data_IF_012329095780
#
_entry.id   IF_012329095780
#
_cell.length_a   1.000
_cell.length_b   1.000
_cell.length_c   1.000
_cell.angle_alpha   90.00
_cell.angle_beta   90.00
_cell.angle_gamma   90.00
#
_symmetry.space_group_name_H-M   'P 1'
#
loop_
_entity.id
_entity.type
_entity.pdbx_description
1 polymer ?
#
# COMPACT_ATOMS: atom_id res chain seq x y z
N UNK A 1 -19.70 17.44 72.58
CA UNK A 1 -18.98 17.95 72.08
C UNK A 1 -18.85 16.61 70.63
N UNK A 2 -19.06 17.06 69.55
CA UNK A 2 -18.23 16.52 67.96
C UNK A 2 -18.80 15.46 67.76
N UNK A 3 -19.71 14.61 66.59
CA UNK A 3 -19.49 15.25 65.28
C UNK A 3 -20.61 14.03 64.57
N UNK A 4 -21.60 14.80 64.22
CA UNK A 4 -22.59 13.98 63.09
C UNK A 4 -21.82 13.21 61.92
N UNK A 5 -21.35 11.99 61.22
CA UNK A 5 -20.97 11.44 60.25
C UNK A 5 -22.08 11.41 59.30
N UNK A 6 -22.17 12.44 58.36
CA UNK A 6 -22.77 12.63 57.10
C UNK A 6 -21.82 12.08 56.13
N UNK A 7 -21.52 10.64 55.51
CA UNK A 7 -21.18 10.51 54.68
C UNK A 7 -21.67 11.03 52.89
N UNK A 8 -21.13 12.03 52.65
CA UNK A 8 -21.03 13.21 51.35
C UNK A 8 -20.39 11.95 50.19
N UNK A 9 -21.16 11.26 49.56
CA UNK A 9 -20.77 10.58 47.93
C UNK A 9 -20.96 11.60 47.20
N UNK A 10 -20.25 12.08 46.25
CA UNK A 10 -20.26 12.62 45.55
C UNK A 10 -19.51 12.17 43.88
N UNK A 11 -20.53 11.68 42.89
CA UNK A 11 -19.79 10.93 41.82
C UNK A 11 -19.92 11.78 40.92
N UNK A 12 -18.95 12.26 39.79
CA UNK A 12 -18.70 12.91 39.11
C UNK A 12 -18.41 12.48 37.89
N UNK A 13 -19.37 12.46 37.02
CA UNK A 13 -19.16 11.46 36.07
C UNK A 13 -18.65 12.59 34.74
N UNK A 14 -17.63 12.46 34.45
CA UNK A 14 -16.26 13.46 33.25
C UNK A 14 -17.25 12.39 31.77
N UNK A 15 -17.66 13.28 31.32
CA UNK A 15 -18.13 13.02 29.79
C UNK A 15 -17.13 13.49 28.93
N UNK A 16 -16.02 13.09 28.46
CA UNK A 16 -15.19 13.86 27.62
C UNK A 16 -15.83 13.19 26.48
N UNK A 17 -16.44 14.26 25.78
CA UNK A 17 -16.57 14.10 23.94
C UNK A 17 -15.26 14.90 23.61
N UNK A 18 -14.51 14.04 22.90
CA UNK A 18 -13.16 14.14 22.18
C UNK A 18 -13.91 14.45 20.83
N UNK A 19 -13.80 15.50 20.18
CA UNK A 19 -13.63 16.19 18.63
C UNK A 19 -14.20 15.03 17.98
N UNK A 20 -14.78 15.41 16.86
CA UNK A 20 -15.46 15.41 15.35
C UNK A 20 -14.51 15.49 14.66
N UNK A 21 -13.46 15.10 14.51
CA UNK A 21 -12.34 15.13 12.99
C UNK A 21 -11.50 13.94 12.68
N UNK A 22 -12.40 12.40 12.93
CA UNK A 22 -11.71 11.38 12.60
C UNK A 22 -11.56 11.04 11.23
N UNK A 23 -11.18 11.80 10.37
CA UNK A 23 -11.23 11.03 9.07
C UNK A 23 -9.46 10.59 9.31
N UNK A 24 -9.83 9.01 8.73
CA UNK A 24 -8.51 8.22 9.23
C UNK A 24 -6.96 9.20 8.08
N UNK A 25 -6.06 8.75 8.17
CA UNK A 25 -5.08 9.49 7.37
C UNK A 25 -4.75 9.07 6.25
N UNK A 26 -5.57 7.57 6.21
CA UNK A 26 -6.05 6.91 5.03
C UNK A 26 -7.06 7.27 3.73
N UNK A 27 -7.48 7.95 4.46
CA UNK A 27 -9.26 8.70 3.83
C UNK A 27 -8.43 9.59 3.37
N UNK A 28 -7.84 10.16 3.98
CA UNK A 28 -7.26 11.91 3.54
C UNK A 28 -6.50 11.93 2.60
N UNK A 29 -5.72 10.55 2.73
CA UNK A 29 -4.66 10.21 1.58
C UNK A 29 -5.42 10.02 0.23
N UNK A 30 -6.27 8.91 0.43
CA UNK A 30 -6.77 8.11 -0.55
C UNK A 30 -8.15 9.06 -1.63
N UNK A 31 -8.88 9.61 -0.65
CA UNK A 31 -10.21 10.18 -1.31
C UNK A 31 -10.16 11.06 -2.13
N UNK A 32 -10.32 11.28 -3.54
CA UNK A 32 -10.90 12.02 -4.46
C UNK A 32 -11.23 13.38 -3.79
N UNK A 33 -12.26 13.19 -3.08
CA UNK A 33 -13.37 14.49 -2.78
C UNK A 33 -12.14 15.50 -1.39
N UNK A 34 -10.78 14.94 -1.05
CA UNK A 34 -10.01 15.66 -0.50
C UNK A 34 -8.63 15.62 -1.54
N UNK A 35 -8.68 16.13 -2.40
CA UNK A 35 -7.83 16.59 -3.56
C UNK A 35 -7.27 17.68 -3.03
N UNK A 36 -8.21 18.56 -2.44
CA UNK A 36 -7.86 20.39 -2.62
C UNK A 36 -7.29 20.41 -0.63
N UNK A 37 -7.47 19.61 -0.36
CA UNK A 37 -6.38 19.74 1.72
C UNK A 37 -5.28 19.49 1.51
N UNK A 38 -4.50 19.85 2.09
CA UNK A 38 -2.90 19.50 2.36
C UNK A 38 -2.87 18.01 2.72
N UNK A 39 -2.20 17.76 2.37
CA UNK A 39 -1.32 16.18 2.92
C UNK A 39 -0.34 16.31 3.80
N UNK A 40 -0.35 15.68 5.12
CA UNK A 40 1.33 15.31 6.08
C UNK A 40 2.19 14.51 5.43
N UNK A 41 1.31 13.33 4.54
CA UNK A 41 2.30 12.26 3.72
C UNK A 41 2.92 12.28 2.77
N UNK A 42 4.24 12.10 2.68
CA UNK A 42 4.99 12.07 1.61
C UNK A 42 4.70 10.99 0.22
N UNK A 43 5.04 11.33 -0.79
CA UNK A 43 5.11 10.75 -2.54
C UNK A 43 5.89 9.98 -2.53
N UNK A 44 6.11 8.55 -2.32
CA UNK A 44 7.16 7.92 -2.39
C UNK A 44 7.28 7.22 -4.15
N UNK A 45 8.37 7.07 -4.51
CA UNK A 45 8.50 6.77 -6.43
C UNK A 45 9.62 5.34 -6.18
N UNK A 46 9.23 3.98 -6.47
CA UNK A 46 10.48 3.19 -6.69
C UNK A 46 10.24 3.08 -8.41
N UNK A 47 11.13 2.69 -8.95
CA UNK A 47 10.95 2.83 -10.62
C UNK A 47 12.41 1.87 -10.53
N UNK A 48 12.40 1.64 -12.05
CA UNK A 48 13.59 0.38 -12.80
C UNK A 48 14.76 1.09 -12.87
N UNK A 49 14.68 2.73 -12.65
CA UNK A 49 16.02 4.01 -13.56
C UNK A 49 16.87 3.24 -13.74
N UNK A 50 17.65 3.38 -14.81
CA UNK A 50 19.26 3.01 -14.65
C UNK A 50 20.10 4.43 -13.40
N UNK A 51 20.72 4.01 -12.74
CA UNK A 51 21.10 4.46 -11.25
C UNK A 51 22.57 4.94 -11.69
N UNK A 52 23.18 4.67 -12.82
CA UNK A 52 23.93 5.05 -13.54
C UNK A 52 23.80 6.30 -14.41
N UNK A 53 22.68 6.60 -14.67
CA UNK A 53 22.59 7.73 -15.67
C UNK A 53 22.65 7.61 -16.87
N UNK A 54 22.33 6.17 -17.14
CA UNK A 54 22.33 5.55 -18.85
C UNK A 54 20.45 5.75 -18.89
N UNK A 55 20.13 4.85 -19.99
CA UNK A 55 18.96 4.30 -20.54
C UNK A 55 18.67 2.66 -20.11
N UNK A 56 18.76 2.10 -19.29
CA UNK A 56 18.47 0.90 -19.05
C UNK A 56 17.71 0.77 -17.82
N UNK A 57 16.36 1.62 -17.86
CA UNK A 57 15.48 2.00 -17.22
C UNK A 57 14.67 0.54 -16.41
N UNK A 58 15.36 -0.66 -16.90
CA UNK A 58 15.05 -1.82 -16.75
C UNK A 58 15.28 -2.61 -15.43
N UNK A 59 14.69 -3.81 -14.95
CA UNK A 59 14.61 -4.85 -14.16
C UNK A 59 15.16 -6.10 -15.06
N UNK A 60 16.14 -6.49 -15.08
CA UNK A 60 16.41 -8.00 -15.66
C UNK A 60 16.09 -9.22 -14.70
N UNK A 61 15.16 -9.82 -15.32
CA UNK A 61 14.61 -11.00 -14.03
C UNK A 61 15.20 -12.11 -15.38
N UNK A 62 15.89 -13.07 -14.20
CA UNK A 62 16.55 -14.48 -15.47
C UNK A 62 15.52 -15.58 -15.24
N UNK A 63 15.01 -16.12 -15.66
CA UNK A 63 14.96 -17.61 -15.60
C UNK A 63 14.61 -18.27 -14.07
N UNK A 64 14.04 -19.16 -13.41
CA UNK A 64 14.59 -19.48 -11.68
C UNK A 64 14.45 -18.15 -10.52
N UNK A 65 14.87 -17.11 -11.03
CA UNK A 65 15.43 -16.23 -10.08
C UNK A 65 14.13 -15.03 -9.59
N UNK A 66 14.06 -14.29 -8.51
CA UNK A 66 13.61 -14.48 -7.68
C UNK A 66 14.61 -12.51 -7.83
N UNK A 67 14.14 -11.22 -7.41
CA UNK A 67 14.45 -10.07 -7.85
C UNK A 67 13.15 -9.27 -7.12
N UNK A 68 13.91 -8.79 -6.07
CA UNK A 68 13.22 -7.62 -5.11
C UNK A 68 13.17 -6.46 -5.34
N UNK A 69 11.82 -5.76 -6.57
CA UNK A 69 11.90 -4.62 -7.17
C UNK A 69 11.41 -3.08 -6.15
N UNK A 70 11.03 -3.74 -4.91
CA UNK A 70 10.65 -2.65 -3.61
C UNK A 70 10.70 -3.11 -2.53
N UNK A 71 11.44 -2.39 -1.67
CA UNK A 71 11.54 -2.87 -0.29
C UNK A 71 11.44 -1.64 0.52
N UNK A 72 10.36 -1.41 1.16
CA UNK A 72 9.72 -0.24 1.63
C UNK A 72 9.53 -0.01 2.88
N UNK A 73 9.82 0.50 3.80
CA UNK A 73 10.14 0.63 5.44
C UNK A 73 8.89 1.75 6.06
N UNK A 74 8.21 1.35 6.65
CA UNK A 74 7.02 2.37 7.45
C UNK A 74 5.81 2.54 7.22
N UNK A 75 4.60 3.06 7.59
CA UNK A 75 3.30 2.90 7.42
C UNK A 75 3.17 3.79 5.65
N UNK A 76 2.31 3.25 4.73
CA UNK A 76 2.20 3.86 3.37
C UNK A 76 1.31 3.08 2.49
N UNK A 77 0.68 3.59 1.80
CA UNK A 77 -0.50 2.99 0.59
C UNK A 77 0.33 2.89 -0.76
N UNK A 78 0.26 1.84 -1.23
CA UNK A 78 0.71 1.47 -2.64
C UNK A 78 -0.98 2.10 -3.88
N UNK A 79 -0.83 3.40 -4.05
CA UNK A 79 -1.50 4.18 -4.76
C UNK A 79 -1.32 3.41 -6.37
N UNK A 80 -0.39 3.31 -6.97
CA UNK A 80 0.08 3.23 -8.06
C UNK A 80 0.88 1.85 -8.41
N UNK A 81 0.42 1.25 -9.10
CA UNK A 81 1.70 0.33 -9.95
C UNK A 81 1.46 0.06 -11.60
N UNK A 82 2.70 0.34 -12.38
CA UNK A 82 2.71 0.31 -13.69
C UNK A 82 3.97 -0.59 -13.95
N UNK A 83 3.62 -1.71 -14.54
CA UNK A 83 4.56 -2.59 -15.39
C UNK A 83 4.52 -2.65 -16.74
N UNK A 84 5.95 -2.65 -17.41
CA UNK A 84 5.78 -3.52 -18.90
C UNK A 84 7.24 -4.53 -18.81
N UNK A 85 6.44 -4.95 -19.80
CA UNK A 85 6.99 -6.44 -19.58
C UNK A 85 7.99 -6.61 -21.03
N UNK A 86 9.21 -6.84 -21.58
CA UNK A 86 9.83 -7.34 -22.64
C UNK A 86 10.21 -8.77 -22.20
N UNK A 87 9.48 -9.45 -22.86
CA UNK A 87 9.62 -11.35 -22.85
C UNK A 87 9.71 -11.84 -24.35
N UNK A 88 10.77 -12.60 -24.30
CA UNK A 88 10.55 -13.67 -25.56
C UNK A 88 9.97 -14.91 -24.95
N UNK A 89 9.75 -14.80 -24.10
CA UNK A 89 8.82 -16.34 -23.43
C UNK A 89 7.06 -15.86 -23.84
N UNK A 90 6.53 -16.73 -25.01
CA UNK A 90 5.56 -15.98 -25.08
C UNK A 90 3.87 -16.76 -24.40
N UNK A 91 4.48 -17.30 -22.88
CA UNK A 91 3.95 -17.48 -21.93
C UNK A 91 4.01 -16.71 -20.54
N UNK A 92 4.91 -15.51 -20.91
CA UNK A 92 5.54 -14.75 -19.72
C UNK A 92 4.56 -13.96 -18.90
N UNK A 93 3.20 -13.83 -18.91
CA UNK A 93 1.67 -13.38 -18.12
C UNK A 93 1.48 -14.60 -17.29
N UNK A 94 1.64 -15.49 -17.35
CA UNK A 94 1.69 -16.83 -16.27
C UNK A 94 2.80 -17.42 -15.81
N UNK A 95 4.00 -17.43 -16.44
CA UNK A 95 5.26 -17.43 -15.48
C UNK A 95 5.85 -16.61 -14.75
N UNK A 96 5.50 -15.16 -15.15
CA UNK A 96 6.43 -14.34 -14.34
C UNK A 96 5.51 -13.93 -12.67
N UNK A 97 5.45 -14.27 -11.80
CA UNK A 97 4.99 -14.58 -10.70
C UNK A 97 5.28 -12.81 -9.72
N UNK A 98 4.08 -12.41 -9.33
CA UNK A 98 4.14 -11.22 -8.79
C UNK A 98 3.96 -12.23 -6.41
N UNK A 99 4.82 -11.08 -6.20
CA UNK A 99 4.74 -11.58 -4.42
C UNK A 99 4.42 -10.18 -3.71
N UNK A 100 4.38 -9.92 -2.67
CA UNK A 100 4.09 -8.93 -1.91
C UNK A 100 4.13 -9.40 -0.71
N UNK A 101 4.43 -8.93 0.67
CA UNK A 101 4.80 -8.99 1.64
C UNK A 101 4.36 -7.80 2.33
N UNK A 102 3.83 -7.91 3.82
CA UNK A 102 3.24 -6.85 4.44
C UNK A 102 3.50 -7.11 6.09
N UNK A 103 4.27 -6.24 6.38
CA UNK A 103 4.50 -6.09 7.77
C UNK A 103 5.05 -6.78 8.17
N UNK A 104 6.17 -7.31 7.57
CA UNK A 104 6.97 -8.33 8.04
C UNK A 104 6.79 -9.51 8.16
N UNK A 105 5.88 -10.23 7.59
CA UNK A 105 5.37 -11.34 7.41
C UNK A 105 6.50 -12.68 6.56
N UNK A 106 6.35 -13.69 6.60
CA UNK A 106 6.77 -14.63 6.21
C UNK A 106 6.49 -15.41 5.28
N UNK A 107 5.06 -15.30 4.80
CA UNK A 107 4.34 -16.25 4.41
C UNK A 107 3.91 -14.59 2.83
N UNK A 108 3.65 -15.02 1.65
CA UNK A 108 2.80 -13.94 0.65
C UNK A 108 1.37 -13.91 0.91
N UNK A 109 1.27 -12.60 1.03
CA UNK A 109 -0.16 -11.96 1.17
C UNK A 109 -0.48 -11.99 -0.27
N UNK A 110 0.34 -11.98 -1.37
CA UNK A 110 -0.18 -12.06 -2.62
C UNK A 110 0.44 -12.63 -3.67
N UNK A 111 0.44 -13.49 -3.88
CA UNK A 111 0.97 -14.22 -4.92
C UNK A 111 0.55 -15.03 -5.88
N UNK A 112 0.82 -13.98 -7.03
CA UNK A 112 -0.05 -14.45 -8.63
C UNK A 112 0.56 -14.04 -9.98
N UNK A 113 0.29 -14.90 -10.81
CA UNK A 113 0.81 -14.79 -11.67
C UNK A 113 0.26 -13.12 -12.33
N UNK A 114 1.60 -12.22 -13.16
CA UNK A 114 1.38 -10.36 -13.39
C UNK A 114 0.43 -10.85 -14.53
N UNK A 115 0.07 -11.20 -14.76
CA UNK A 115 -1.40 -11.42 -16.22
C UNK A 115 -2.58 -11.63 -15.62
N UNK A 116 -2.61 -12.45 -14.27
CA UNK A 116 -3.98 -12.35 -13.29
C UNK A 116 -4.03 -11.27 -12.28
N UNK A 117 -2.90 -10.75 -12.14
CA UNK A 117 -2.79 -9.75 -11.22
C UNK A 117 -3.42 -8.57 -12.24
N UNK A 118 -3.09 -7.81 -13.15
CA UNK A 118 -3.13 -7.36 -14.30
C UNK A 118 -4.71 -7.82 -15.02
N UNK A 119 -5.41 -8.62 -14.71
CA UNK A 119 -6.61 -9.03 -15.48
C UNK A 119 -6.63 -9.36 -16.81
N UNK A 120 -5.25 -9.78 -17.50
CA UNK A 120 -4.91 -10.31 -18.58
C UNK A 120 -4.30 -11.66 -18.59
N UNK A 121 -4.87 -12.96 -17.98
CA UNK A 121 -4.19 -14.36 -17.60
C UNK A 121 -4.01 -14.94 -18.38
N UNK A 122 -4.56 -14.44 -19.80
CA UNK A 122 -4.62 -15.58 -21.22
C UNK A 122 -3.51 -15.02 -22.43
N UNK A 123 -3.69 -14.19 -22.87
CA UNK A 123 -3.04 -13.06 -23.84
C UNK A 123 -3.55 -11.44 -23.00
N UNK A 124 -2.36 -10.84 -23.49
CA UNK A 124 -2.13 -9.27 -23.25
C UNK A 124 -3.38 -8.54 -24.38
N UNK A 125 -4.77 -7.92 -23.93
CA UNK A 125 -5.70 -7.11 -24.42
C UNK A 125 -5.34 -5.94 -24.01
N UNK A 126 -5.66 -4.79 -24.32
CA UNK A 126 -5.87 -3.79 -24.21
C UNK A 126 -7.11 -3.70 -23.53
N UNK A 127 -7.58 -3.24 -22.10
CA UNK A 127 -8.59 -2.89 -21.32
C UNK A 127 -8.38 -1.79 -20.73
N UNK A 128 -9.65 -1.37 -19.80
CA UNK A 128 -9.91 -0.33 -18.75
C UNK A 128 -11.13 -0.94 -17.93
N UNK A 129 -10.72 -0.95 -16.69
CA UNK A 129 -11.81 -1.25 -15.58
C UNK A 129 -12.23 -0.26 -15.30
N UNK A 130 -13.42 -0.16 -14.88
CA UNK A 130 -14.45 1.24 -14.70
C UNK A 130 -14.59 1.22 -12.91
#
# INVERSE_FOLDING_TARGET
MKLKNSIFISVTVLLISCNHQNVSELENSISPGRLPYLKTSKMVQVASFDSTGGNNDRINIHAGKIVTFAKLDGPGVITRIWITIDSRDPHFLRRILLRFYWDGEESQSIEVPVGYFFGTGFEYKHYNAI
#
